data_IF_047290899770
#
_entry.id   IF_047290899770
#
_cell.length_a   1.000
_cell.length_b   1.000
_cell.length_c   1.000
_cell.angle_alpha   90.00
_cell.angle_beta   90.00
_cell.angle_gamma   90.00
#
_symmetry.space_group_name_H-M   'P 1'
#
loop_
_entity.id
_entity.type
_entity.pdbx_description
1 polymer ?
#
# COMPACT_ATOMS: atom_id res chain seq x y z
N UNK A 1 32.72 21.50 -51.56
CA UNK A 1 33.28 21.10 -49.98
C UNK A 1 31.87 21.12 -49.49
N UNK A 2 31.05 21.81 -49.61
CA UNK A 2 29.78 22.65 -48.54
C UNK A 2 28.70 21.35 -48.69
N UNK A 3 28.49 20.65 -49.91
CA UNK A 3 27.49 19.41 -49.70
C UNK A 3 27.95 17.67 -48.70
N UNK A 4 29.56 18.09 -48.27
CA UNK A 4 29.44 17.24 -47.41
C UNK A 4 29.53 17.16 -45.45
N UNK A 5 29.60 18.52 -45.49
CA UNK A 5 29.50 19.48 -44.35
C UNK A 5 27.73 18.80 -43.64
N UNK A 6 26.82 19.18 -44.88
CA UNK A 6 25.51 18.86 -44.42
C UNK A 6 24.85 17.52 -44.09
N UNK A 7 25.78 16.46 -44.78
CA UNK A 7 25.47 14.94 -44.89
C UNK A 7 25.53 14.35 -43.51
N UNK A 8 26.87 15.02 -42.81
CA UNK A 8 27.15 15.07 -41.81
C UNK A 8 26.51 14.80 -40.47
N UNK A 9 26.18 16.16 -40.68
CA UNK A 9 25.23 16.74 -39.43
C UNK A 9 23.56 16.17 -39.53
N UNK A 10 23.08 15.44 -40.43
CA UNK A 10 22.06 14.56 -40.31
C UNK A 10 22.02 13.30 -39.79
N UNK A 11 23.31 12.79 -40.33
CA UNK A 11 23.68 11.48 -40.00
C UNK A 11 23.44 11.63 -37.98
N UNK A 12 24.44 12.46 -37.46
CA UNK A 12 24.24 12.60 -36.10
C UNK A 12 23.25 12.86 -35.11
N UNK A 13 22.24 13.53 -35.99
CA UNK A 13 20.85 13.89 -35.11
C UNK A 13 19.84 12.26 -34.97
N UNK A 14 20.17 11.36 -36.19
CA UNK A 14 19.31 10.40 -36.26
C UNK A 14 20.17 9.42 -35.40
N UNK A 15 21.54 8.75 -34.83
CA UNK A 15 22.19 9.08 -33.81
C UNK A 15 22.06 9.27 -32.41
N UNK A 16 21.85 10.59 -31.81
CA UNK A 16 21.56 11.38 -31.20
C UNK A 16 19.87 10.77 -30.65
N UNK A 17 19.30 10.70 -31.05
CA UNK A 17 17.64 10.52 -31.08
C UNK A 17 17.58 8.82 -30.56
N UNK A 18 18.55 7.98 -30.81
CA UNK A 18 18.24 6.59 -30.46
C UNK A 18 19.18 6.31 -28.86
N UNK A 19 19.89 7.34 -28.14
CA UNK A 19 20.37 6.45 -27.59
C UNK A 19 20.22 7.29 -25.81
N UNK A 20 19.28 8.40 -26.31
CA UNK A 20 18.68 8.98 -24.96
C UNK A 20 17.13 7.92 -24.40
N UNK A 21 17.05 7.70 -23.39
CA UNK A 21 16.14 7.27 -22.81
C UNK A 21 15.43 8.20 -22.75
N UNK A 22 13.79 7.84 -23.42
CA UNK A 22 12.78 8.63 -23.25
C UNK A 22 12.37 8.53 -21.84
N UNK A 23 12.55 9.41 -20.94
CA UNK A 23 12.37 9.83 -19.67
C UNK A 23 10.28 9.64 -19.36
N UNK A 24 9.84 9.01 -18.96
CA UNK A 24 8.58 9.01 -19.07
C UNK A 24 8.09 10.48 -18.53
N UNK A 25 7.27 10.94 -19.06
CA UNK A 25 6.75 12.24 -18.12
C UNK A 25 6.47 11.83 -16.63
N UNK A 26 7.12 13.09 -15.53
CA UNK A 26 6.18 12.79 -14.33
C UNK A 26 5.15 12.31 -13.75
N UNK A 27 4.02 12.48 -14.72
CA UNK A 27 2.76 12.05 -14.24
C UNK A 27 2.39 10.31 -14.87
N UNK A 28 3.30 10.20 -15.88
CA UNK A 28 3.19 9.06 -16.22
C UNK A 28 3.93 7.58 -15.25
N UNK A 29 5.23 8.41 -14.54
CA UNK A 29 5.68 7.72 -13.57
C UNK A 29 4.48 7.53 -12.12
N UNK A 30 4.63 8.38 -11.74
CA UNK A 30 3.61 8.29 -10.71
C UNK A 30 2.40 7.30 -10.77
N UNK A 31 2.02 7.39 -11.50
CA UNK A 31 0.42 6.41 -12.26
C UNK A 31 1.09 4.93 -12.45
N UNK A 32 2.18 5.00 -12.82
CA UNK A 32 2.72 3.30 -12.76
C UNK A 32 3.32 3.14 -11.54
N UNK A 33 3.78 4.04 -10.91
CA UNK A 33 3.99 2.83 -9.05
C UNK A 33 3.00 2.94 -8.72
N UNK A 34 1.73 3.84 -8.72
CA UNK A 34 0.47 3.83 -7.54
C UNK A 34 -0.12 2.12 -8.70
N UNK A 35 -0.01 2.05 -9.59
CA UNK A 35 -0.11 0.90 -10.36
C UNK A 35 0.37 -0.88 -9.51
N UNK A 36 1.59 -0.50 -9.45
CA UNK A 36 2.65 -1.50 -8.97
C UNK A 36 2.22 -1.61 -7.96
N UNK A 37 1.97 -0.77 -6.75
CA UNK A 37 1.77 -0.85 -5.57
C UNK A 37 0.12 -1.39 -5.29
N UNK A 38 -0.88 -1.06 -5.92
CA UNK A 38 -2.03 -1.91 -5.51
C UNK A 38 -2.37 -3.03 -6.39
N UNK A 39 -1.39 -3.49 -7.27
CA UNK A 39 -1.23 -4.71 -7.32
C UNK A 39 -0.28 -5.47 -6.53
N UNK A 40 0.56 -5.31 -5.73
CA UNK A 40 1.49 -5.75 -4.87
C UNK A 40 0.41 -5.89 -3.57
N UNK A 41 -0.16 -4.85 -3.23
CA UNK A 41 -1.33 -4.66 -1.93
C UNK A 41 -2.36 -5.96 -2.20
N UNK A 42 -2.62 -5.86 -3.02
CA UNK A 42 -3.70 -6.78 -3.63
C UNK A 42 -3.25 -8.26 -3.41
N UNK A 43 -2.07 -8.59 -4.18
CA UNK A 43 -1.51 -9.69 -3.88
C UNK A 43 -1.09 -10.35 -2.71
N UNK A 44 -0.73 -9.28 -1.86
CA UNK A 44 -0.23 -9.73 -0.73
C UNK A 44 -1.51 -10.08 0.53
N UNK A 45 -2.52 -9.42 0.51
CA UNK A 45 -4.05 -9.39 1.18
C UNK A 45 -4.26 -10.55 0.94
N UNK A 46 -4.29 -11.68 -0.59
CA UNK A 46 -5.44 -12.21 -1.31
C UNK A 46 -6.69 -11.39 -1.54
N UNK A 47 -6.53 -10.26 -1.86
CA UNK A 47 -8.03 -9.70 -2.18
C UNK A 47 -9.28 -10.28 -3.17
N UNK A 48 -8.76 -10.80 -3.98
CA UNK A 48 -10.08 -11.57 -4.75
C UNK A 48 -10.66 -12.69 -4.04
N UNK A 49 -9.86 -13.28 -2.53
CA UNK A 49 -10.28 -14.23 -1.87
C UNK A 49 -11.54 -13.59 -0.54
N UNK A 50 -10.94 -12.81 -0.42
CA UNK A 50 -11.27 -11.61 0.53
C UNK A 50 -12.60 -11.64 0.08
N UNK A 51 -12.86 -10.72 -0.62
CA UNK A 51 -13.75 -9.77 -1.25
C UNK A 51 -14.66 -11.01 -1.85
N UNK A 52 -14.78 -11.92 -2.21
CA UNK A 52 -15.59 -12.70 -2.83
C UNK A 52 -16.09 -13.65 -1.54
N UNK A 53 -15.61 -13.79 -0.25
CA UNK A 53 -15.86 -14.14 1.22
C UNK A 53 -16.56 -12.92 1.92
N UNK A 54 -16.35 -11.58 1.50
CA UNK A 54 -16.81 -10.53 2.23
C UNK A 54 -18.54 -10.37 2.33
N UNK A 55 -19.33 -9.73 3.05
CA UNK A 55 -20.18 -8.91 2.99
C UNK A 55 -20.43 -7.65 2.45
N UNK A 56 -21.18 -7.55 1.04
CA UNK A 56 -21.58 -6.11 0.45
C UNK A 56 -20.44 -5.58 1.25
N UNK A 57 -21.35 -4.60 2.06
CA UNK A 57 -20.65 -3.36 2.85
C UNK A 57 -19.16 -3.37 3.33
N UNK A 58 -18.62 -4.86 3.74
CA UNK A 58 -17.40 -4.58 3.98
C UNK A 58 -16.57 -4.71 2.70
N UNK A 59 -17.10 -5.65 1.87
CA UNK A 59 -16.06 -5.60 0.33
C UNK A 59 -15.78 -3.68 -0.08
N UNK A 60 -16.64 -2.79 0.51
CA UNK A 60 -16.51 -1.47 0.22
C UNK A 60 -15.37 -0.84 0.84
N UNK A 61 -15.46 -1.21 2.21
CA UNK A 61 -14.55 -0.97 3.20
C UNK A 61 -13.38 -1.64 2.50
N UNK A 62 -12.76 -2.62 2.02
CA UNK A 62 -11.89 -3.29 2.15
C UNK A 62 -11.26 -2.42 1.24
N UNK A 63 -12.35 -1.77 -0.64
CA UNK A 63 -11.58 -1.16 -1.93
C UNK A 63 -10.70 -0.18 -1.12
N UNK A 64 -11.69 0.98 -0.03
CA UNK A 64 -11.26 1.89 0.48
C UNK A 64 -9.45 1.95 1.20
N UNK A 65 -10.10 0.33 2.05
CA UNK A 65 -8.55 0.32 2.83
C UNK A 65 -7.65 0.13 1.89
N UNK A 66 -7.23 -0.90 0.94
CA UNK A 66 -6.65 -0.72 -0.52
C UNK A 66 -6.13 0.65 -0.61
N UNK A 67 -7.10 1.39 -1.08
CA UNK A 67 -6.66 2.51 -1.82
C UNK A 67 -5.97 3.50 -0.55
N UNK A 68 -5.79 3.20 0.73
CA UNK A 68 -5.34 3.63 1.63
C UNK A 68 -3.71 3.42 2.03
N UNK A 69 -3.95 2.22 1.67
CA UNK A 69 -2.21 1.32 1.70
C UNK A 69 -1.40 1.60 0.54
N UNK A 70 -2.41 1.42 -0.52
CA UNK A 70 -1.51 2.42 -2.04
C UNK A 70 -1.41 3.46 -1.94
N UNK A 71 -1.86 4.63 -1.16
CA UNK A 71 -1.51 5.74 -0.70
C UNK A 71 -0.19 6.36 -0.22
N UNK A 72 -0.28 4.89 0.96
CA UNK A 72 1.01 4.96 2.19
C UNK A 72 2.09 4.70 1.29
N UNK A 73 2.13 3.89 0.85
CA UNK A 73 2.81 3.26 -0.20
C UNK A 73 3.64 4.03 -1.48
N UNK A 74 2.92 4.59 -2.07
CA UNK A 74 3.37 5.60 -3.25
C UNK A 74 4.05 6.87 -2.91
N UNK A 75 3.47 7.36 -1.77
CA UNK A 75 4.37 8.46 -1.31
C UNK A 75 5.39 8.63 -0.88
N UNK A 76 6.40 9.28 -1.71
CA UNK A 76 7.91 9.37 -1.35
C UNK A 76 8.55 10.72 -0.12
N UNK A 77 8.18 10.31 1.16
CA UNK A 77 8.02 10.85 2.17
C UNK A 77 9.56 10.51 2.82
N UNK A 78 9.99 11.48 3.52
CA UNK A 78 11.10 11.16 4.54
C UNK A 78 10.54 10.64 6.10
N UNK A 79 9.03 10.72 6.89
CA UNK A 79 8.51 10.76 7.90
C UNK A 79 7.46 10.62 7.41
N UNK A 80 6.37 9.64 8.22
CA UNK A 80 4.90 9.91 8.11
C UNK A 80 4.82 9.73 9.74
N UNK A 81 3.73 10.40 9.99
CA UNK A 81 2.88 10.24 11.08
C UNK A 81 1.75 9.59 11.31
N UNK A 82 1.94 8.34 12.17
CA UNK A 82 0.75 7.45 11.96
C UNK A 82 0.51 7.25 13.74
N UNK A 83 -0.71 7.57 14.48
CA UNK A 83 -1.28 7.58 15.95
C UNK A 83 -0.68 8.45 16.54
N UNK A 84 -0.49 9.67 16.06
CA UNK A 84 0.10 10.75 16.59
C UNK A 84 1.78 11.00 16.81
N UNK A 85 2.31 9.58 16.39
CA UNK A 85 4.06 9.59 16.06
C UNK A 85 4.52 9.57 15.13
N UNK A 86 5.44 10.09 14.78
CA UNK A 86 6.66 9.97 13.96
C UNK A 86 7.56 9.04 13.44
N UNK A 87 7.01 8.35 12.12
CA UNK A 87 8.09 7.04 11.98
C UNK A 87 8.40 7.01 11.11
N UNK A 88 9.99 7.09 10.78
CA UNK A 88 10.71 7.10 9.79
C UNK A 88 9.94 6.31 8.11
N UNK A 89 9.94 6.71 7.07
CA UNK A 89 9.01 6.39 6.13
C UNK A 89 9.20 5.11 5.53
N UNK A 90 10.64 4.69 5.44
CA UNK A 90 11.13 3.01 5.30
C UNK A 90 10.42 1.94 6.47
N UNK A 91 10.53 2.32 7.63
CA UNK A 91 9.96 1.25 8.57
C UNK A 91 8.10 1.64 8.03
N UNK A 92 7.80 2.40 7.61
CA UNK A 92 6.09 2.50 7.39
C UNK A 92 6.10 1.48 6.37
N UNK A 93 6.51 1.84 5.50
CA UNK A 93 6.84 1.17 4.17
C UNK A 93 6.57 -0.42 4.48
N UNK A 94 8.07 -0.46 4.77
CA UNK A 94 8.20 -2.21 5.36
C UNK A 94 6.63 -2.73 6.28
N UNK A 95 6.20 -2.26 7.06
CA UNK A 95 5.20 -2.89 7.41
C UNK A 95 3.96 -3.34 6.88
N UNK A 96 3.41 -1.96 5.63
CA UNK A 96 2.41 -2.23 5.05
C UNK A 96 2.52 -3.02 4.00
N UNK A 97 3.89 -3.20 3.55
CA UNK A 97 4.16 -4.35 2.67
C UNK A 97 4.18 -5.75 3.35
N UNK A 98 3.97 -5.42 4.59
CA UNK A 98 3.81 -7.04 4.86
C UNK A 98 2.22 -7.69 5.68
N UNK A 99 1.52 -6.05 5.71
CA UNK A 99 -0.24 -6.84 5.73
C UNK A 99 -0.64 -7.78 4.66
N UNK A 100 -0.86 -9.04 5.59
CA UNK A 100 -1.53 -10.29 5.12
C UNK A 100 -3.35 -10.10 4.74
N UNK A 101 -3.25 -11.04 4.88
CA UNK A 101 -4.95 -11.25 4.73
C UNK A 101 -5.59 -11.36 6.12
N UNK A 102 -5.33 -11.88 7.25
CA UNK A 102 -5.38 -11.97 8.37
C UNK A 102 -5.56 -10.69 9.23
N UNK A 103 -4.62 -9.67 8.66
CA UNK A 103 -4.47 -8.33 9.70
C UNK A 103 -5.18 -7.50 9.02
N UNK A 104 -6.05 -7.61 7.31
CA UNK A 104 -7.26 -7.09 6.82
C UNK A 104 -8.37 -7.69 8.11
N UNK A 105 -8.56 -8.43 7.65
CA UNK A 105 -9.84 -9.34 8.58
C UNK A 105 -10.18 -8.38 9.73
N UNK A 106 -9.06 -8.86 10.41
CA UNK A 106 -8.84 -8.52 12.04
C UNK A 106 -9.34 -7.06 11.92
N UNK A 107 -8.93 -5.56 11.14
CA UNK A 107 -8.50 -4.52 11.19
C UNK A 107 -10.24 -4.55 10.72
N UNK A 108 -11.03 -5.12 9.82
CA UNK A 108 -12.54 -4.86 9.48
C UNK A 108 -13.29 -5.76 10.44
N UNK A 109 -13.04 -6.50 10.94
CA UNK A 109 -13.44 -6.89 12.15
C UNK A 109 -13.98 -5.95 13.32
N UNK A 110 -12.37 -5.22 13.73
CA UNK A 110 -12.64 -4.60 14.79
C UNK A 110 -13.45 -2.83 14.38
N UNK A 111 -13.78 -2.26 12.90
CA UNK A 111 -14.28 -1.63 12.26
C UNK A 111 -16.06 -1.71 12.76
N UNK A 112 -16.64 -2.93 11.77
CA UNK A 112 -17.80 -3.12 12.38
C UNK A 112 -18.00 -2.34 14.03
N UNK A 113 -17.40 -3.44 14.95
CA UNK A 113 -17.51 -3.14 16.09
C UNK A 113 -17.34 -1.80 16.76
N UNK A 114 -16.78 -0.64 15.79
CA UNK A 114 -16.37 0.99 16.40
C UNK A 114 -16.42 1.59 15.66
N UNK A 115 -17.33 1.41 14.61
CA UNK A 115 -17.59 2.19 13.32
C UNK A 115 -17.97 3.75 14.10
N UNK A 116 -19.20 3.46 14.66
CA UNK A 116 -19.95 4.81 15.35
C UNK A 116 -19.16 5.43 16.02
N UNK A 117 -18.58 5.08 16.58
CA UNK A 117 -17.86 5.16 17.67
C UNK A 117 -16.65 7.06 17.28
N UNK A 118 -16.13 6.37 16.43
CA UNK A 118 -14.51 6.75 15.26
C UNK A 118 -14.73 8.33 14.46
N UNK A 119 -14.04 8.76 15.07
CA UNK A 119 -14.20 10.72 14.71
C UNK A 119 -13.36 10.83 13.37
N UNK A 120 -12.59 9.81 13.22
CA UNK A 120 -11.51 9.93 11.96
C UNK A 120 -11.23 8.55 11.52
N UNK A 121 -12.25 7.85 10.71
CA UNK A 121 -11.59 6.65 9.54
C UNK A 121 -10.24 6.44 9.08
N UNK A 122 -9.85 7.53 8.76
CA UNK A 122 -8.59 7.36 7.60
C UNK A 122 -7.78 6.82 8.88
N UNK A 123 -7.30 7.75 9.87
CA UNK A 123 -6.36 7.56 10.58
C UNK A 123 -6.57 6.53 11.05
N UNK A 124 -7.49 6.19 12.14
CA UNK A 124 -8.06 4.91 12.71
C UNK A 124 -7.48 3.52 11.81
N UNK A 125 -7.70 3.45 10.87
CA UNK A 125 -7.44 2.36 9.46
C UNK A 125 -5.87 2.24 9.48
N UNK A 126 -5.88 3.70 9.37
CA UNK A 126 -3.92 3.42 8.78
C UNK A 126 -3.34 3.67 9.85
N UNK A 127 -3.83 3.53 11.37
CA UNK A 127 -2.72 3.03 12.63
C UNK A 127 -3.18 1.38 13.57
N UNK A 128 -4.29 1.16 12.90
CA UNK A 128 -4.66 -0.17 12.81
C UNK A 128 -3.88 -1.44 12.08
N UNK A 129 -4.09 -0.63 10.70
CA UNK A 129 -2.87 -1.48 9.60
C UNK A 129 -1.67 -2.15 10.56
N UNK A 130 -0.86 -0.53 10.88
CA UNK A 130 -0.04 -0.46 11.06
C UNK A 130 0.72 -0.94 12.19
N UNK A 131 -0.20 -1.01 13.02
CA UNK A 131 -0.33 -1.84 14.39
C UNK A 131 -0.60 -3.21 14.69
N UNK A 132 -1.47 -3.59 13.57
CA UNK A 132 -1.66 -5.19 13.51
C UNK A 132 -0.60 -6.06 12.91
N UNK A 133 0.34 -5.96 12.60
CA UNK A 133 1.82 -6.36 12.09
C UNK A 133 2.46 -7.15 13.32
N UNK A 134 2.67 -6.39 14.33
CA UNK A 134 2.74 -5.97 15.57
C UNK A 134 2.22 -6.78 16.83
N UNK A 135 1.11 -6.62 16.73
CA UNK A 135 0.25 -6.67 17.68
C UNK A 135 -0.90 -8.20 17.90
N UNK A 136 -1.25 -8.52 16.42
CA UNK A 136 -1.97 -9.29 16.31
C UNK A 136 -1.45 -10.85 16.88
N UNK A 137 -0.47 -11.11 16.43
CA UNK A 137 0.05 -12.64 17.12
C UNK A 137 -0.07 -12.69 18.58
N UNK A 138 0.46 -11.20 19.35
CA UNK A 138 -0.03 -11.44 20.56
C UNK A 138 -1.48 -11.49 21.30
N UNK A 139 -2.19 -11.01 20.53
CA UNK A 139 -3.79 -10.82 20.51
C UNK A 139 -4.31 -12.41 20.56
N UNK A 140 -4.19 -13.13 19.52
CA UNK A 140 -4.63 -14.24 19.58
C UNK A 140 -3.85 -15.48 20.58
N UNK A 141 -2.65 -15.11 20.88
CA UNK A 141 -2.08 -16.09 21.62
C UNK A 141 -2.78 -15.78 23.10
N UNK A 142 -2.87 -14.70 23.46
CA UNK A 142 -3.48 -14.10 24.53
C UNK A 142 -4.95 -14.59 24.66
N UNK A 143 -5.97 -14.65 23.42
CA UNK A 143 -7.44 -15.30 23.22
C UNK A 143 -7.09 -17.13 23.48
N UNK A 144 -6.42 -17.50 22.91
CA UNK A 144 -6.10 -19.01 22.69
C UNK A 144 -5.88 -19.38 24.17
N UNK A 145 -4.88 -18.77 25.17
CA UNK A 145 -5.08 -19.03 26.35
C UNK A 145 -5.53 -18.77 27.55
N UNK A 146 -6.47 -17.94 27.09
CA UNK A 146 -7.81 -17.37 27.91
C UNK A 146 -8.92 -18.30 27.37
N UNK A 147 -9.33 -19.02 26.32
CA UNK A 147 -10.46 -20.22 26.25
C UNK A 147 -9.65 -21.34 26.73
N UNK A 148 -8.38 -21.98 26.72
CA UNK A 148 -7.56 -23.15 27.23
C UNK A 148 -8.03 -22.70 28.85
N UNK A 149 -7.96 -21.66 29.38
CA UNK A 149 -8.47 -21.68 31.04
C UNK A 149 -9.71 -21.88 31.29
N UNK A 150 -10.83 -21.71 30.03
CA UNK A 150 -11.62 -21.58 30.51
C UNK A 150 -12.64 -23.04 29.91
N UNK A 151 -11.97 -24.21 29.46
CA UNK A 151 -12.39 -25.12 29.62
C UNK A 151 -12.02 -26.26 31.03
N UNK A 152 -10.96 -25.98 31.23
CA UNK A 152 -10.65 -26.25 32.77
C UNK A 152 -11.82 -26.03 33.78
#
# INVERSE_FOLDING_TARGET
PANNTEKNKTERNKTEDSIYPIYPTKEKDAMDVTEVYRRIVKENISYETLYSNLPIMQRRMLDEMVELMVEVLAVNRKVLRIGGTDYPYQLVKNRFLCIGPDHVEYVLHCLEQTASRIGNIKAYILTSLFNATATMDTYYTMAVQHDMVMEE
#
